data_IF_950226912271
#
_entry.id   IF_950226912271
#
_cell.length_a   1.000
_cell.length_b   1.000
_cell.length_c   1.000
_cell.angle_alpha   90.00
_cell.angle_beta   90.00
_cell.angle_gamma   90.00
#
_symmetry.space_group_name_H-M   'P 1'
#
loop_
_entity.id
_entity.type
_entity.pdbx_description
1 polymer ?
#
# COMPACT_ATOMS: atom_id res chain seq x y z
N UNK A 1 -6.35 18.95 10.15
CA UNK A 1 -7.20 19.23 9.38
C UNK A 1 -8.81 20.08 10.29
N UNK A 2 -9.29 20.89 10.27
CA UNK A 2 -10.54 21.45 11.06
C UNK A 2 -11.78 21.27 10.60
N UNK A 3 -12.66 21.73 11.48
CA UNK A 3 -13.98 21.45 10.74
C UNK A 3 -14.68 22.14 9.60
N UNK A 4 -14.12 23.08 8.95
CA UNK A 4 -14.75 24.32 8.62
C UNK A 4 -14.08 23.12 7.04
N UNK A 5 -12.54 23.13 6.89
CA UNK A 5 -12.37 22.25 6.51
C UNK A 5 -12.87 21.01 5.56
N UNK A 6 -13.21 20.26 6.53
CA UNK A 6 -13.88 19.23 6.06
C UNK A 6 -15.21 19.31 5.36
N UNK A 7 -15.86 20.47 6.21
CA UNK A 7 -17.28 20.99 5.23
C UNK A 7 -17.40 21.37 4.08
N UNK A 8 -15.70 21.94 3.28
CA UNK A 8 -15.39 22.22 2.44
C UNK A 8 -15.27 21.10 1.02
N UNK A 9 -14.69 20.11 1.94
CA UNK A 9 -14.69 18.62 1.32
C UNK A 9 -15.79 18.35 1.26
N UNK A 10 -17.05 18.31 1.94
CA UNK A 10 -18.27 17.65 1.92
C UNK A 10 -18.92 18.50 0.44
N UNK A 11 -19.03 19.98 0.26
CA UNK A 11 -19.27 20.27 -0.53
C UNK A 11 -18.73 19.77 -1.91
N UNK A 12 -17.60 19.48 -1.85
CA UNK A 12 -16.43 19.24 -3.36
C UNK A 12 -17.47 18.15 -3.76
N UNK A 13 -17.23 16.56 -2.33
CA UNK A 13 -17.65 15.48 -2.75
C UNK A 13 -18.82 15.70 -3.33
N UNK A 14 -19.70 16.76 -3.37
CA UNK A 14 -21.16 16.78 -3.59
C UNK A 14 -21.51 17.16 -4.77
N UNK A 15 -20.16 18.10 -5.08
CA UNK A 15 -20.37 18.51 -6.79
C UNK A 15 -19.96 17.09 -7.97
N UNK A 16 -19.18 16.33 -6.87
CA UNK A 16 -18.70 15.09 -8.18
C UNK A 16 -19.29 13.89 -8.05
N UNK A 17 -19.86 13.92 -6.29
CA UNK A 17 -21.40 12.83 -6.13
C UNK A 17 -22.50 13.08 -5.94
N UNK A 18 -23.31 13.45 -6.84
CA UNK A 18 -24.69 14.19 -6.56
C UNK A 18 -25.54 13.41 -5.69
N UNK A 19 -25.15 11.82 -5.56
CA UNK A 19 -25.87 10.86 -4.43
C UNK A 19 -25.65 10.72 -3.37
N UNK A 20 -24.06 11.38 -3.16
CA UNK A 20 -23.51 11.78 -1.41
C UNK A 20 -24.48 12.29 -0.93
N UNK A 21 -25.14 12.31 0.19
CA UNK A 21 -25.92 12.85 1.00
C UNK A 21 -25.27 12.84 2.70
N UNK A 22 -25.18 14.01 2.90
CA UNK A 22 -25.04 14.09 4.18
C UNK A 22 -26.15 13.68 4.93
N UNK A 23 -26.32 13.12 5.56
CA UNK A 23 -27.53 12.27 6.51
C UNK A 23 -28.18 13.07 7.62
N UNK A 24 -29.05 12.89 8.07
CA UNK A 24 -29.95 13.64 9.00
C UNK A 24 -28.88 14.03 10.66
N UNK A 25 -27.65 13.25 10.94
CA UNK A 25 -26.57 13.26 11.53
C UNK A 25 -25.02 13.83 10.95
N UNK A 26 -25.82 15.23 10.29
CA UNK A 26 -24.47 16.03 9.56
C UNK A 26 -23.24 16.37 10.82
N UNK A 27 -23.78 16.31 12.06
CA UNK A 27 -22.58 16.81 12.92
C UNK A 27 -21.61 15.62 13.27
N UNK A 28 -22.51 14.52 13.62
CA UNK A 28 -21.60 13.08 14.12
C UNK A 28 -20.96 12.65 12.39
N UNK A 29 -21.44 12.95 11.40
CA UNK A 29 -20.20 12.89 10.43
C UNK A 29 -19.27 13.89 9.99
N UNK A 30 -19.33 15.33 10.26
CA UNK A 30 -18.38 16.22 10.67
C UNK A 30 -17.54 15.70 11.34
N UNK A 31 -17.86 15.06 12.46
CA UNK A 31 -16.77 14.68 14.03
C UNK A 31 -16.51 13.85 13.41
N UNK A 32 -16.78 12.77 12.71
CA UNK A 32 -15.85 11.95 12.56
C UNK A 32 -15.17 11.99 11.79
N UNK A 33 -15.26 12.41 10.43
CA UNK A 33 -14.32 12.86 9.02
C UNK A 33 -12.88 13.93 9.87
N UNK A 34 -13.21 14.96 10.87
CA UNK A 34 -12.42 15.55 11.22
C UNK A 34 -11.47 15.33 12.11
N UNK A 35 -11.93 13.88 13.19
CA UNK A 35 -10.97 13.04 13.73
C UNK A 35 -10.18 12.45 12.61
N UNK A 36 -10.53 11.65 11.54
CA UNK A 36 -9.94 10.56 10.62
C UNK A 36 -9.11 11.42 10.04
N UNK A 37 -9.55 13.13 9.73
CA UNK A 37 -8.27 13.64 8.87
C UNK A 37 -7.60 14.59 9.70
N UNK A 38 -7.48 14.70 10.81
CA UNK A 38 -6.93 15.33 11.83
C UNK A 38 -5.43 15.91 11.62
N UNK A 39 -4.71 14.93 10.87
CA UNK A 39 -3.16 14.75 10.83
C UNK A 39 -3.22 15.53 9.24
N UNK A 40 -4.00 15.63 7.76
CA UNK A 40 -4.35 15.38 6.77
C UNK A 40 -4.70 17.18 6.65
N UNK A 41 -3.25 17.72 5.86
CA UNK A 41 -3.99 19.22 5.24
C UNK A 41 -5.09 19.31 4.25
N UNK A 42 -5.78 20.70 4.07
CA UNK A 42 -6.90 20.45 3.26
C UNK A 42 -6.41 20.21 1.74
N UNK A 43 -5.44 20.90 1.40
CA UNK A 43 -4.57 20.93 0.10
C UNK A 43 -4.61 19.58 -0.13
N UNK A 44 -3.64 18.78 0.52
CA UNK A 44 -3.52 17.28 0.47
C UNK A 44 -5.04 16.83 0.22
N UNK A 45 -5.77 16.49 1.00
CA UNK A 45 -7.09 15.80 1.20
C UNK A 45 -7.83 16.19 0.03
N UNK A 46 -7.64 17.55 -0.70
CA UNK A 46 -8.63 17.96 -2.16
C UNK A 46 -7.81 17.46 -3.71
N UNK A 47 -6.04 17.36 -3.08
CA UNK A 47 -5.96 16.36 -4.50
C UNK A 47 -6.14 15.08 -4.43
N UNK A 48 -5.85 14.60 -3.01
CA UNK A 48 -6.48 13.14 -3.29
C UNK A 48 -7.96 12.93 -3.66
N UNK A 49 -9.05 13.89 -3.38
CA UNK A 49 -10.00 13.77 -3.91
C UNK A 49 -9.68 13.35 -5.58
N UNK A 50 -9.22 14.97 -5.97
CA UNK A 50 -9.86 14.54 -7.18
C UNK A 50 -8.86 13.46 -8.35
N UNK A 51 -8.09 13.10 -7.68
CA UNK A 51 -7.60 11.89 -8.14
C UNK A 51 -7.88 10.46 -7.83
N UNK A 52 -8.67 10.83 -6.59
CA UNK A 52 -9.32 9.41 -6.42
C UNK A 52 -11.01 9.44 -7.59
N UNK A 53 -11.60 10.93 -7.47
CA UNK A 53 -12.70 11.29 -8.78
C UNK A 53 -12.47 10.78 -10.48
N UNK A 54 -10.83 11.00 -10.54
CA UNK A 54 -10.42 10.81 -11.99
C UNK A 54 -10.21 9.04 -12.38
N UNK A 55 -10.47 8.38 -11.40
CA UNK A 55 -10.47 6.58 -11.67
C UNK A 55 -11.85 6.60 -11.93
N UNK A 56 -12.09 6.35 -13.09
CA UNK A 56 -13.52 5.69 -13.55
C UNK A 56 -14.17 4.37 -12.92
N UNK A 57 -13.24 3.45 -12.02
CA UNK A 57 -13.78 2.45 -11.33
C UNK A 57 -14.39 2.92 -10.06
N UNK A 58 -14.61 4.28 -9.63
CA UNK A 58 -14.94 4.45 -8.20
C UNK A 58 -16.11 5.67 -8.38
N UNK A 59 -17.19 4.59 -8.44
CA UNK A 59 -18.49 5.08 -8.96
C UNK A 59 -19.22 5.78 -7.77
N UNK A 60 -18.57 5.52 -6.28
CA UNK A 60 -19.11 6.24 -4.87
C UNK A 60 -18.12 6.74 -4.78
N UNK A 61 -18.75 7.96 -3.99
CA UNK A 61 -18.42 8.97 -3.13
C UNK A 61 -16.81 8.36 -2.26
N UNK A 62 -16.11 9.17 -2.08
CA UNK A 62 -15.04 8.05 -1.06
C UNK A 62 -15.30 8.26 0.39
N UNK A 63 -14.87 7.51 1.56
CA UNK A 63 -14.44 7.84 2.69
C UNK A 63 -13.53 8.31 3.30
N UNK A 64 -13.40 8.92 4.36
CA UNK A 64 -12.32 9.68 4.64
C UNK A 64 -11.01 8.86 4.60
N UNK A 65 -11.16 8.08 5.07
CA UNK A 65 -9.34 7.10 5.06
C UNK A 65 -8.87 7.22 3.31
N UNK A 66 -9.57 7.21 2.53
CA UNK A 66 -9.46 7.14 0.81
C UNK A 66 -8.70 8.63 0.71
N UNK A 67 -8.80 9.66 1.20
CA UNK A 67 -8.29 11.14 1.51
C UNK A 67 -7.05 10.84 2.29
N UNK A 68 -6.94 10.33 2.89
CA UNK A 68 -5.67 9.80 4.07
C UNK A 68 -4.41 9.86 3.35
N UNK A 69 -4.52 9.03 2.37
CA UNK A 69 -2.93 8.39 2.13
C UNK A 69 -2.69 8.79 0.58
N UNK A 70 -1.43 9.94 0.41
CA UNK A 70 -1.23 10.20 -0.92
C UNK A 70 -1.70 8.83 -1.65
N UNK A 71 -2.59 8.80 -2.90
CA UNK A 71 -3.10 7.90 -3.99
C UNK A 71 -1.40 7.58 -4.09
N UNK A 72 -0.91 6.04 -3.94
CA UNK A 72 0.34 5.72 -4.28
C UNK A 72 0.44 5.60 -6.09
N UNK A 73 1.01 6.26 -6.01
CA UNK A 73 0.90 6.14 -8.39
C UNK A 73 1.29 5.08 -8.37
N UNK A 74 0.92 4.34 -9.53
CA UNK A 74 1.07 2.66 -9.84
C UNK A 74 2.80 2.35 -9.71
N UNK A 75 3.54 3.58 -10.07
CA UNK A 75 5.05 3.61 -9.95
C UNK A 75 5.27 3.12 -8.78
N UNK A 76 5.26 4.00 -7.39
CA UNK A 76 5.13 3.95 -6.09
C UNK A 76 4.22 2.43 -5.07
N UNK A 77 3.43 2.12 -6.43
CA UNK A 77 2.75 0.63 -5.69
C UNK A 77 3.70 -0.64 -6.36
N UNK A 78 4.02 0.05 -7.17
CA UNK A 78 5.56 -1.21 -7.94
C UNK A 78 6.52 -1.15 -7.90
N UNK A 79 7.12 0.00 -6.58
CA UNK A 79 8.56 0.01 -6.23
C UNK A 79 8.26 -0.66 -5.15
N UNK A 80 7.08 -0.02 -4.41
CA UNK A 80 6.71 -1.00 -3.22
C UNK A 80 6.53 -2.14 -3.09
N UNK A 81 5.96 -3.13 -3.84
CA UNK A 81 6.11 -4.53 -4.31
C UNK A 81 7.37 -5.04 -4.85
N UNK A 82 8.10 -4.32 -5.02
CA UNK A 82 9.87 -4.67 -5.99
C UNK A 82 10.42 -4.77 -4.44
N UNK A 83 10.41 -4.30 -3.65
CA UNK A 83 11.46 -3.48 -2.13
C UNK A 83 10.74 -4.86 -1.13
N UNK A 84 8.92 -4.96 -1.01
CA UNK A 84 9.26 -6.08 -0.16
C UNK A 84 9.47 -7.24 -0.85
N UNK A 85 9.33 -7.45 -2.35
CA UNK A 85 9.80 -9.06 -2.68
C UNK A 85 11.99 -8.92 -2.02
N UNK A 86 12.35 -8.01 -2.73
CA UNK A 86 13.72 -8.18 -2.42
C UNK A 86 14.10 -8.26 -1.05
N UNK A 87 13.09 -7.84 0.08
CA UNK A 87 13.22 -8.11 1.52
C UNK A 87 13.09 -9.23 2.20
N UNK A 88 11.74 -9.74 1.37
CA UNK A 88 11.83 -11.50 1.32
C UNK A 88 12.62 -12.00 0.51
N UNK A 89 13.27 -12.14 0.34
CA UNK A 89 14.19 -12.41 -0.86
C UNK A 89 15.51 -12.64 0.15
N UNK A 90 15.57 -11.76 0.58
CA UNK A 90 17.02 -11.72 1.58
C UNK A 90 16.79 -12.40 2.68
N UNK A 91 15.51 -12.60 3.30
CA UNK A 91 15.46 -13.36 4.98
C UNK A 91 15.14 -14.35 4.30
N UNK A 92 14.88 -14.96 3.08
CA UNK A 92 14.85 -16.57 2.69
C UNK A 92 16.43 -16.84 2.47
N UNK A 93 17.24 -16.12 2.24
CA UNK A 93 18.80 -16.40 2.13
C UNK A 93 19.65 -16.48 3.57
N UNK A 94 19.23 -16.12 4.08
CA UNK A 94 19.90 -15.89 5.35
C UNK A 94 18.64 -17.18 6.15
N UNK A 95 17.68 -17.24 6.04
CA UNK A 95 16.67 -18.74 6.29
C UNK A 95 17.78 -19.66 5.99
N UNK A 96 17.86 -19.78 4.21
CA UNK A 96 18.91 -20.77 3.75
C UNK A 96 20.62 -21.05 4.74
N UNK A 97 20.93 -20.20 4.54
CA UNK A 97 22.42 -19.74 4.80
C UNK A 97 22.28 -20.56 6.44
N UNK A 98 21.42 -20.15 7.10
CA UNK A 98 21.40 -20.77 9.09
C UNK A 98 20.75 -22.03 8.83
N UNK A 99 20.48 -22.57 7.89
CA UNK A 99 20.13 -23.81 7.73
C UNK A 99 20.65 -24.93 6.66
N UNK A 100 21.69 -24.13 6.08
CA UNK A 100 22.97 -25.19 5.36
C UNK A 100 23.82 -25.37 6.22
N UNK A 101 23.54 -27.19 6.17
CA UNK A 101 24.46 -27.80 6.90
C UNK A 101 25.77 -28.31 5.36
N UNK A 102 26.45 -27.72 5.36
CA UNK A 102 27.52 -28.51 4.21
C UNK A 102 27.25 -29.96 4.02
N UNK A 103 28.15 -30.48 2.64
CA UNK A 103 27.84 -31.73 2.10
C UNK A 103 28.99 -32.65 3.34
N UNK A 104 28.47 -33.90 3.80
CA UNK A 104 29.38 -34.66 4.14
C UNK A 104 30.39 -35.07 3.60
N UNK A 105 31.43 -35.26 4.20
CA UNK A 105 32.58 -35.71 3.51
C UNK A 105 32.70 -37.01 2.73
N UNK A 106 31.71 -37.52 3.22
CA UNK A 106 31.35 -39.13 2.11
C UNK A 106 30.62 -38.65 0.86
N UNK A 107 29.72 -37.42 1.04
CA UNK A 107 29.21 -36.86 -0.01
C UNK A 107 30.19 -36.55 -0.64
N UNK A 108 31.04 -35.47 -0.47
CA UNK A 108 32.16 -34.96 -1.00
C UNK A 108 33.27 -36.10 -1.70
N UNK A 109 33.69 -36.90 -1.53
CA UNK A 109 34.47 -37.75 -1.81
C UNK A 109 33.57 -39.36 -3.05
N UNK A 110 31.69 -39.38 -2.62
CA UNK A 110 31.42 -39.69 -4.05
C UNK A 110 31.14 -38.53 -5.13
N UNK A 111 31.40 -37.59 -4.74
CA UNK A 111 30.92 -36.53 -6.15
C UNK A 111 32.80 -36.44 -6.85
N UNK A 112 33.75 -36.30 -5.83
CA UNK A 112 35.22 -36.71 -6.50
C UNK A 112 35.49 -37.80 -7.00
N UNK A 113 34.87 -39.12 -6.78
CA UNK A 113 34.61 -40.09 -7.60
C UNK A 113 34.32 -40.06 -8.84
N UNK A 114 33.06 -39.56 -9.07
CA UNK A 114 32.14 -39.67 -10.13
C UNK A 114 32.77 -38.45 -11.36
N UNK A 115 33.58 -37.54 -10.90
CA UNK A 115 33.87 -36.33 -11.37
C UNK A 115 35.62 -37.20 -12.02
N UNK A 116 36.33 -37.78 -11.20
CA UNK A 116 37.27 -38.56 -11.52
C UNK A 116 36.45 -39.90 -12.91
N UNK A 117 35.70 -40.08 -12.95
CA UNK A 117 35.31 -41.11 -13.93
C UNK A 117 34.89 -40.20 -15.29
N UNK A 118 34.00 -39.48 -15.44
CA UNK A 118 33.68 -38.90 -16.90
C UNK A 118 35.04 -37.99 -17.00
N UNK A 119 35.90 -38.09 -16.96
CA UNK A 119 37.37 -37.37 -16.76
C UNK A 119 37.99 -38.71 -17.86
N UNK A 120 37.16 -39.56 -17.98
CA UNK A 120 37.95 -40.94 -18.84
C UNK A 120 37.01 -41.29 -20.14
#
# INVERSE_FOLDING_TARGET
MNKQEVGMLFDRIVRFYPSFRVGEDKRAMLLDWHQVLADVDVHTAMVNLERYTANAENRFAPHPGALKKPLQTDAERYHGSMRAAGEETLEDWERMRALAVGPSDEQRERVRKLAKRDER
#
